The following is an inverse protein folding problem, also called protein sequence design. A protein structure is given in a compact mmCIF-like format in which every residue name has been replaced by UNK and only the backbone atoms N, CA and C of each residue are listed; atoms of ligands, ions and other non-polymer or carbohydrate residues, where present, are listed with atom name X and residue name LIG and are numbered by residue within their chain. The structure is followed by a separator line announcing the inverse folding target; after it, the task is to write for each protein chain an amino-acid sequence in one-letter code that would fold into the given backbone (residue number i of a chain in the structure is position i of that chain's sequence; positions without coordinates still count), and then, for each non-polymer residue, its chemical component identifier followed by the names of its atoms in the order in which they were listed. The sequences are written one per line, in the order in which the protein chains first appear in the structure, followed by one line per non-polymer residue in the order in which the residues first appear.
data_IF_477170474797
#
_entry.id   IF_477170474797
#
_cell.length_a   1.000
_cell.length_b   1.000
_cell.length_c   1.000
_cell.angle_alpha   90.00
_cell.angle_beta   90.00
_cell.angle_gamma   90.00
#
_symmetry.space_group_name_H-M   'P 1'
#
loop_
_entity.id
_entity.type
_entity.pdbx_description
1 polymer ?
#
# COMPACT_ATOMS: atom_id res chain seq x y z
N UNK A 1 -9.09 1.41 15.66
CA UNK A 1 -9.42 0.51 14.83
C UNK A 1 -8.44 -0.28 14.34
N UNK A 2 -8.33 -1.14 14.86
CA UNK A 2 -7.28 -2.52 14.33
C UNK A 2 -7.05 -2.36 12.70
N UNK A 3 -5.47 -2.11 12.52
CA UNK A 3 -4.55 -1.52 11.42
C UNK A 3 -5.38 -2.91 10.43
N UNK A 4 -6.30 -2.30 9.22
CA UNK A 4 -6.62 -3.11 7.99
C UNK A 4 -5.38 -3.85 7.39
N UNK A 5 -4.14 -4.29 7.98
CA UNK A 5 -3.18 -5.17 7.40
C UNK A 5 -3.51 -5.60 5.74
N UNK A 6 -4.79 -5.74 5.70
CA UNK A 6 -4.98 -6.46 4.73
C UNK A 6 -5.19 -5.80 3.42
N UNK A 7 -5.95 -4.79 3.46
CA UNK A 7 -5.76 -3.24 3.04
C UNK A 7 -4.33 -2.42 2.56
N UNK A 8 -3.45 -2.82 3.57
CA UNK A 8 -2.10 -2.20 3.16
C UNK A 8 -1.55 -3.36 2.24
N UNK A 9 -2.08 -4.63 2.34
CA UNK A 9 -1.45 -5.31 1.07
C UNK A 9 -2.14 -5.46 -0.03
N UNK A 10 -2.75 -4.97 -0.01
CA UNK A 10 -3.75 -4.68 -1.37
C UNK A 10 -3.22 -3.14 -1.98
N UNK A 11 -3.33 -2.79 -1.39
CA UNK A 11 -2.26 -0.93 -1.58
C UNK A 11 -0.97 -1.38 -2.17
N UNK A 12 -0.06 -1.96 -1.57
CA UNK A 12 1.10 -2.35 -2.01
C UNK A 12 1.55 -3.04 -3.17
N UNK A 13 0.32 -3.67 -3.19
CA UNK A 13 0.48 -5.27 -4.22
C UNK A 13 -0.23 -3.80 -5.57
N UNK A 14 -0.81 -3.05 -5.48
CA UNK A 14 -1.64 -2.05 -6.35
C UNK A 14 -0.76 -1.27 -7.08
N UNK A 15 0.11 -0.35 -5.88
CA UNK A 15 1.18 0.28 -6.07
C UNK A 15 2.57 -0.23 -7.01
N UNK A 16 2.58 -1.60 -6.48
CA UNK A 16 3.83 -2.22 -7.50
C UNK A 16 3.04 -2.50 -8.68
N UNK A 17 2.07 -2.88 -9.24
CA UNK A 17 1.41 -2.74 -10.51
C UNK A 17 1.52 -1.59 -11.02
N UNK A 18 1.30 -0.61 -10.59
CA UNK A 18 1.50 0.85 -11.17
C UNK A 18 2.32 1.67 -11.14
N UNK A 19 3.96 1.09 -10.69
CA UNK A 19 4.86 1.52 -10.57
C UNK A 19 5.54 1.51 -12.24
N UNK A 20 6.10 2.29 -12.65
CA UNK A 20 6.54 2.61 -13.96
C UNK A 20 8.26 2.96 -13.58
N UNK A 21 8.81 1.65 -14.89
CA UNK A 21 9.87 1.63 -14.92
C UNK A 21 10.74 2.83 -16.24
N UNK A 22 11.65 3.77 -16.40
CA UNK A 22 11.98 4.08 -14.91
C UNK A 22 11.10 4.78 -13.78
N UNK A 23 11.45 5.00 -13.02
CA UNK A 23 10.72 5.32 -11.41
C UNK A 23 10.57 6.99 -11.92
N UNK A 24 8.71 6.96 -12.04
CA UNK A 24 8.36 8.76 -11.95
C UNK A 24 7.29 9.13 -11.52
N UNK A 25 7.50 10.07 -10.78
CA UNK A 25 6.39 10.52 -9.68
C UNK A 25 5.01 10.86 -10.60
N UNK A 26 3.74 10.17 -10.18
CA UNK A 26 2.70 10.62 -10.74
C UNK A 26 1.12 10.10 -9.77
N UNK A 27 0.48 10.87 -10.52
CA UNK A 27 -0.94 11.14 -9.37
C UNK A 27 -1.55 10.15 -9.48
N UNK A 28 -1.77 9.19 -8.41
CA UNK A 28 -2.73 7.72 -8.02
C UNK A 28 -4.08 7.89 -8.48
N UNK A 29 -4.78 7.16 -9.15
CA UNK A 29 -6.33 7.12 -9.58
C UNK A 29 -6.92 6.91 -8.19
N UNK A 30 -7.03 7.48 -7.31
CA UNK A 30 -7.39 6.94 -6.01
C UNK A 30 -9.08 6.50 -5.75
N UNK A 31 -9.91 7.15 -7.04
CA UNK A 31 -11.15 6.36 -6.79
C UNK A 31 -11.38 5.44 -7.57
N UNK A 32 -10.60 5.05 -8.99
CA UNK A 32 -10.67 3.71 -9.07
C UNK A 32 -9.75 2.52 -8.86
N UNK A 33 -9.03 2.83 -7.72
CA UNK A 33 -8.28 2.31 -7.05
C UNK A 33 -9.09 1.83 -5.89
N UNK A 34 -10.01 2.65 -5.11
CA UNK A 34 -10.67 2.26 -4.35
C UNK A 34 -12.03 1.45 -4.68
N UNK A 35 -12.50 1.88 -5.75
CA UNK A 35 -13.38 1.16 -6.08
C UNK A 35 -12.63 -0.27 -6.27
N UNK A 36 -11.63 -0.62 -7.02
CA UNK A 36 -11.49 -1.93 -7.57
C UNK A 36 -11.03 -2.81 -6.01
N UNK A 37 -10.63 -2.51 -4.86
CA UNK A 37 -10.56 -2.92 -3.95
C UNK A 37 -11.65 -2.69 -2.85
N UNK A 38 -12.55 -2.08 -3.17
CA UNK A 38 -14.15 -2.33 -2.52
C UNK A 38 -13.68 -1.79 -0.93
N UNK A 39 -13.22 -0.62 -1.20
CA UNK A 39 -12.48 0.06 -0.08
C UNK A 39 -13.02 1.89 0.37
N UNK A 40 -13.31 2.74 0.97
CA UNK A 40 -13.39 3.76 1.04
C UNK A 40 -11.80 4.21 0.60
N UNK A 41 -12.39 5.61 -0.18
CA UNK A 41 -10.98 6.15 0.13
C UNK A 41 -10.28 6.92 0.95
N UNK A 42 -11.22 7.06 1.39
CA UNK A 42 -10.70 7.54 3.43
C UNK A 42 -9.34 6.36 3.86
N UNK A 43 -9.99 5.40 4.16
CA UNK A 43 -9.32 4.24 4.36
C UNK A 43 -8.35 3.84 3.36
N UNK A 44 -7.77 4.02 2.16
CA UNK A 44 -7.15 4.08 1.16
C UNK A 44 -6.04 4.85 1.36
N UNK A 45 -6.31 6.38 1.38
CA UNK A 45 -5.70 7.14 1.82
C UNK A 45 -4.85 6.87 3.16
N UNK A 46 -5.43 6.41 4.39
CA UNK A 46 -4.58 6.77 5.65
C UNK A 46 -3.88 5.02 5.47
N UNK A 47 -4.23 4.09 4.51
CA UNK A 47 -3.54 2.80 4.25
C UNK A 47 -1.91 3.47 3.60
N UNK A 48 -2.37 4.21 2.23
CA UNK A 48 -1.09 5.07 1.90
C UNK A 48 -0.42 6.04 2.71
N UNK A 49 -0.83 6.85 3.53
CA UNK A 49 -0.15 6.95 4.57
C UNK A 49 0.70 6.65 5.51
N UNK A 50 0.37 5.03 5.96
CA UNK A 50 1.24 4.16 6.51
C UNK A 50 1.90 3.66 6.08
N UNK A 51 2.12 3.08 4.96
CA UNK A 51 3.32 2.31 3.73
C UNK A 51 3.72 3.55 3.68
N UNK A 52 4.00 5.27 3.60
CA UNK A 52 4.56 5.81 3.49
C UNK A 52 5.64 5.96 4.82
N UNK A 53 5.14 6.36 5.76
CA UNK A 53 5.67 6.49 7.27
C UNK A 53 6.28 5.23 7.48
N UNK A 54 6.19 3.89 7.43
CA UNK A 54 6.38 2.96 7.42
C UNK A 54 7.82 2.70 6.64
N UNK A 55 8.37 3.67 5.66
CA UNK A 55 9.36 4.26 4.54
C UNK A 55 9.14 2.43 3.54
N UNK A 56 7.73 2.22 2.93
CA UNK A 56 7.72 0.68 2.12
C UNK A 56 7.12 2.03 1.09
N UNK A 57 7.04 2.87 0.89
CA UNK A 57 6.55 3.88 -0.60
C UNK A 57 7.56 5.07 -0.30
N UNK A 58 8.12 5.58 -1.47
CA UNK A 58 7.92 6.95 -1.39
C UNK A 58 7.29 7.73 -2.38
N UNK A 59 6.57 8.47 -1.62
CA UNK A 59 5.82 9.50 -1.92
C UNK A 59 5.79 11.02 -0.94
N UNK A 60 5.45 11.84 -2.54
CA UNK A 60 5.22 13.20 -1.63
C UNK A 60 3.80 13.37 -0.21
N UNK A 61 2.93 12.57 -0.51
CA UNK A 61 1.37 11.75 0.03
C UNK A 61 0.60 12.97 -0.67
N UNK A 62 -0.19 13.07 -0.05
CA UNK A 62 -1.47 14.28 -0.18
C UNK A 62 -1.17 15.25 -1.22
N UNK A 63 -1.58 15.88 -2.27
CA UNK A 63 -1.75 17.16 -2.90
C UNK A 63 -3.19 17.55 -3.17
N UNK A 64 -3.03 18.83 -3.61
CA UNK A 64 -4.24 19.34 -3.58
C UNK A 64 -5.19 18.62 -4.31
N UNK A 65 -6.59 19.33 -3.42
CA UNK A 65 -7.96 18.84 -4.09
C UNK A 65 -8.11 16.98 -3.55
N UNK A 66 -6.95 17.00 -2.68
CA UNK A 66 -7.04 15.29 -2.25
C UNK A 66 -6.36 14.23 -3.16
N UNK A 67 -5.92 14.51 -4.17
CA UNK A 67 -5.24 13.89 -5.22
C UNK A 67 -3.85 13.09 -4.52
N UNK A 68 -2.83 11.97 -4.78
CA UNK A 68 -2.17 11.56 -3.68
C UNK A 68 -0.69 11.00 -4.97
N UNK A 69 0.27 11.41 -4.75
CA UNK A 69 1.34 11.48 -5.73
C UNK A 69 2.19 10.24 -5.31
N UNK A 70 2.33 8.56 -6.22
CA UNK A 70 3.27 8.11 -6.31
C UNK A 70 4.93 8.40 -6.81
N UNK A 71 5.44 7.86 -6.26
CA UNK A 71 6.66 7.61 -7.15
C UNK A 71 7.50 6.24 -7.15
N UNK A 72 7.71 5.43 -6.30
CA UNK A 72 8.00 3.87 -6.39
C UNK A 72 7.96 3.56 -5.01
N UNK A 73 8.07 2.20 -4.77
CA UNK A 73 8.38 1.21 -3.65
C UNK A 73 9.81 1.85 -3.56
N UNK A 74 9.74 1.56 -2.10
CA UNK A 74 11.08 1.79 -1.96
C UNK A 74 11.83 0.10 -1.82
N UNK A 75 13.36 0.08 -1.65
CA UNK A 75 13.80 -1.50 -2.15
C UNK A 75 12.76 -2.72 -1.09
N UNK A 76 12.54 -1.94 0.37
CA UNK A 76 12.11 -2.37 1.19
C UNK A 76 10.52 -2.90 1.17
N UNK A 77 9.58 -2.03 0.14
CA UNK A 77 8.33 -2.37 -0.20
C UNK A 77 8.59 -3.36 -1.10
N UNK A 78 9.42 -3.42 -1.76
CA UNK A 78 9.34 -4.10 -3.47
C UNK A 78 9.79 -5.74 -2.92
N UNK A 79 10.70 -5.65 -1.49
CA UNK A 79 10.73 -6.90 -1.00
C UNK A 79 9.65 -7.59 -0.55
N UNK A 80 9.01 -6.75 0.18
CA UNK A 80 7.93 -6.77 1.15
C UNK A 80 6.61 -7.26 -0.04
N UNK A 81 6.24 -6.63 -1.43
CA UNK A 81 5.10 -7.37 -2.21
C UNK A 81 5.66 -8.16 -2.96
N UNK A 82 6.72 -8.60 -3.31
CA UNK A 82 7.02 -10.08 -3.07
C UNK A 82 6.39 -10.97 -2.44
N UNK A 83 6.70 -10.79 -0.85
CA UNK A 83 6.89 -11.97 -0.34
C UNK A 83 5.27 -11.83 0.03
N UNK A 84 4.21 -10.92 -0.29
CA UNK A 84 2.84 -11.25 0.05
C UNK A 84 2.41 -11.16 -0.98
N UNK A 85 2.67 -11.13 -2.51
CA UNK A 85 1.80 -11.89 -3.65
C UNK A 85 1.22 -12.94 -3.76
N UNK A 86 1.54 -14.54 -3.21
CA UNK A 86 1.17 -15.20 -3.00
C UNK A 86 0.14 -15.34 -1.65
N UNK A 87 -0.98 -15.50 -1.62
CA UNK A 87 -1.81 -15.44 -0.84
C UNK A 87 -1.65 -16.34 0.24
N UNK A 88 -0.78 -17.73 0.02
CA UNK A 88 -0.56 -18.93 1.02
C UNK A 88 0.20 -18.34 2.03
N UNK A 89 1.43 -17.59 1.30
CA UNK A 89 2.25 -17.17 2.05
C UNK A 89 1.72 -15.92 3.41
N UNK A 90 0.76 -15.25 2.14
CA UNK A 90 0.20 -14.06 3.19
C UNK A 90 -0.23 -15.13 4.40
N UNK A 91 -1.06 -15.74 4.30
CA UNK A 91 -1.16 -16.37 5.41
C UNK A 91 -0.66 -16.30 6.74
N UNK A 92 0.08 -17.38 6.31
CA UNK A 92 1.54 -17.40 7.33
C UNK A 92 2.20 -16.61 7.65
N UNK A 93 2.09 -15.30 6.94
CA UNK A 93 3.03 -13.64 7.34
C UNK A 93 1.79 -13.27 8.49
N UNK A 94 0.50 -13.33 8.34
CA UNK A 94 -0.46 -12.79 9.30
C UNK A 94 0.06 -14.18 10.73
N UNK A 95 -0.33 -15.46 10.04
CA UNK A 95 -0.15 -16.08 11.84
C UNK A 95 1.13 -16.04 12.15
N UNK A 96 2.20 -15.21 11.48
CA UNK A 96 3.69 -15.23 12.30
C UNK A 96 3.70 -13.92 13.47
N UNK A 97 3.23 -12.89 12.40
CA UNK A 97 2.86 -11.62 12.91
C UNK A 97 1.79 -10.88 13.81
N UNK A 98 0.61 -12.36 13.89
CA UNK A 98 -0.16 -11.74 14.83
C UNK A 98 -0.06 -11.31 16.33
N UNK A 99 1.01 -11.58 17.11
CA UNK A 99 0.57 -10.57 18.00
C UNK A 99 1.62 -9.43 18.44
N UNK A 100 1.54 -9.07 17.13
CA UNK A 100 2.20 -7.60 16.64
C UNK A 100 1.43 -6.96 15.72
N UNK A 101 0.46 -7.24 15.53
CA UNK A 101 -0.46 -6.38 15.24
C UNK A 101 -1.86 -6.72 15.77
N UNK A 102 -2.19 -7.60 16.47
CA UNK A 102 -3.63 -7.41 17.44
C UNK A 102 -3.17 -6.05 18.79
N UNK A 103 -1.98 -5.85 18.84
CA UNK A 103 -1.93 -4.97 20.12
C UNK A 103 -1.75 -3.31 19.17
#
# INVERSE_FOLDING_TARGET
MARDVDLMRLALLELKRLQRSPPEGFLLPLDDIAHRLERPRSELVEALELLRELDFIEAPGAYFNGAWIFRKLTKRGDELAELILDERDWGRVKEAYADLLER
#
